data_IF_103572586949
#
_entry.id   IF_103572586949
#
_cell.length_a   1.000
_cell.length_b   1.000
_cell.length_c   1.000
_cell.angle_alpha   90.00
_cell.angle_beta   90.00
_cell.angle_gamma   90.00
#
_symmetry.space_group_name_H-M   'P 1'
#
loop_
_entity.id
_entity.type
_entity.pdbx_description
1 polymer ?
#
# COMPACT_ATOMS: atom_id res chain seq x y z
N UNK A 1 14.92 -0.61 33.31
CA UNK A 1 13.88 -1.69 33.28
C UNK A 1 13.54 -0.47 31.61
N UNK A 2 13.49 -0.98 30.78
CA UNK A 2 14.34 -0.14 29.29
C UNK A 2 13.55 -0.78 28.31
N UNK A 3 13.15 -1.93 28.36
CA UNK A 3 12.94 -2.89 26.64
C UNK A 3 11.39 -2.68 26.64
N UNK A 4 10.57 -2.42 27.14
CA UNK A 4 9.23 -2.30 26.16
C UNK A 4 8.82 -0.52 26.19
N UNK A 5 9.96 0.50 26.16
CA UNK A 5 9.43 1.18 25.59
C UNK A 5 10.16 1.26 23.83
N UNK A 6 11.16 0.38 23.74
CA UNK A 6 11.84 0.65 22.65
C UNK A 6 10.73 -0.21 21.86
N UNK A 7 9.95 -1.37 21.97
CA UNK A 7 9.39 -2.30 21.31
C UNK A 7 8.11 -1.50 20.97
N UNK A 8 7.38 -1.00 21.76
CA UNK A 8 6.43 0.48 21.20
C UNK A 8 6.53 0.96 19.83
N UNK A 9 7.63 1.40 20.23
CA UNK A 9 8.71 2.83 19.12
C UNK A 9 8.56 2.15 17.54
N UNK A 10 9.35 0.67 17.86
CA UNK A 10 9.36 -0.01 16.73
C UNK A 10 8.02 -0.71 16.32
N UNK A 11 7.29 -0.30 16.82
CA UNK A 11 5.57 -0.96 16.07
C UNK A 11 4.74 0.45 15.85
N UNK A 12 5.57 1.55 15.99
CA UNK A 12 4.55 2.65 15.61
C UNK A 12 4.68 2.91 13.57
N UNK A 13 3.16 3.30 13.17
CA UNK A 13 3.03 3.32 11.83
C UNK A 13 4.29 4.82 11.44
N UNK A 14 5.00 4.64 10.47
CA UNK A 14 6.02 5.51 9.84
C UNK A 14 5.02 5.91 9.11
N UNK A 15 5.33 7.44 9.27
CA UNK A 15 4.71 8.74 7.89
C UNK A 15 5.13 8.36 6.85
N UNK A 16 3.98 8.20 5.87
CA UNK A 16 4.60 8.06 4.63
C UNK A 16 4.59 9.29 3.97
N UNK A 17 5.75 8.96 3.36
CA UNK A 17 6.71 10.12 2.01
C UNK A 17 5.81 10.51 0.99
N UNK A 18 5.67 11.91 0.68
CA UNK A 18 5.13 12.58 -0.52
C UNK A 18 5.04 11.90 -1.78
N UNK A 19 6.04 11.13 -1.93
CA UNK A 19 5.85 10.45 -3.02
C UNK A 19 5.42 9.06 -3.06
N UNK A 20 4.84 8.75 -2.06
CA UNK A 20 3.90 7.80 -2.35
C UNK A 20 2.32 8.20 -2.15
N UNK A 21 1.89 9.34 -2.03
CA UNK A 21 0.92 10.33 -2.48
C UNK A 21 1.12 10.19 -4.24
N UNK A 22 -0.54 9.73 -4.66
CA UNK A 22 -1.11 9.67 -6.06
C UNK A 22 -1.09 11.36 -6.33
N UNK A 23 -1.69 12.12 -5.52
CA UNK A 23 -1.38 13.38 -6.22
C UNK A 23 -2.83 13.79 -6.58
N UNK A 24 -3.79 13.14 -6.85
CA UNK A 24 -5.03 13.04 -7.60
C UNK A 24 -5.89 13.09 -6.79
N UNK A 25 -5.82 13.12 -5.31
CA UNK A 25 -7.43 13.21 -4.36
C UNK A 25 -7.42 11.75 -4.10
N UNK A 26 -6.87 10.72 -4.72
CA UNK A 26 -7.55 9.36 -4.03
C UNK A 26 -8.18 9.09 -2.68
N UNK A 27 -9.18 8.31 -2.53
CA UNK A 27 -9.83 7.85 -1.31
C UNK A 27 -10.07 6.70 -1.31
N UNK A 28 -9.53 6.07 0.04
CA UNK A 28 -8.58 6.56 1.08
C UNK A 28 -7.02 7.41 0.44
N UNK A 29 -7.11 7.88 1.11
CA UNK A 29 -5.64 8.68 1.00
C UNK A 29 -4.60 7.79 1.83
N UNK A 30 -3.46 7.50 1.33
CA UNK A 30 -2.02 7.53 1.72
C UNK A 30 -1.74 8.06 3.43
N UNK A 31 -2.54 9.33 3.60
CA UNK A 31 -2.47 9.70 4.91
C UNK A 31 -3.63 9.38 5.67
N UNK A 32 -4.82 9.18 4.95
CA UNK A 32 -5.63 8.34 5.74
C UNK A 32 -5.84 7.27 6.50
N UNK A 33 -4.99 6.14 5.83
CA UNK A 33 -4.45 4.93 6.28
C UNK A 33 -3.34 4.96 7.40
N UNK A 34 -2.63 5.63 7.15
CA UNK A 34 -1.54 6.14 8.35
C UNK A 34 -2.05 6.64 9.56
N UNK A 35 -3.20 7.60 9.32
CA UNK A 35 -3.98 8.35 10.88
C UNK A 35 -4.65 6.93 11.34
N UNK A 36 -5.66 6.37 10.84
CA UNK A 36 -5.98 4.59 11.09
C UNK A 36 -4.82 4.39 11.96
N UNK A 37 -3.85 3.81 11.71
CA UNK A 37 -2.82 2.85 11.81
C UNK A 37 -2.21 3.67 13.28
N UNK A 38 -2.35 4.96 12.94
CA UNK A 38 -1.40 5.80 14.07
C UNK A 38 -2.47 5.55 15.49
N UNK A 39 -3.81 5.99 15.15
CA UNK A 39 -4.80 6.21 16.34
C UNK A 39 -5.00 4.58 16.77
N UNK A 40 -4.85 3.50 15.83
CA UNK A 40 -4.59 2.23 16.51
C UNK A 40 -3.62 2.04 17.49
N UNK A 41 -2.42 2.34 17.01
CA UNK A 41 -1.48 2.11 17.90
C UNK A 41 -1.13 2.57 18.83
N UNK A 42 -2.13 4.22 19.04
CA UNK A 42 -2.17 4.66 20.43
C UNK A 42 -2.90 4.16 21.42
N UNK A 43 -4.28 3.71 20.75
CA UNK A 43 -5.15 2.69 21.55
C UNK A 43 -4.55 1.20 21.87
N UNK A 44 -3.26 0.68 21.47
CA UNK A 44 -3.06 -0.18 22.07
C UNK A 44 -1.85 -0.22 22.81
N UNK A 45 -1.21 0.91 22.72
CA UNK A 45 -0.26 1.63 23.49
C UNK A 45 -0.76 1.65 24.99
N UNK A 46 -2.01 2.23 24.67
CA UNK A 46 -2.64 3.08 26.16
C UNK A 46 -3.38 1.57 27.03
N UNK A 47 -3.51 0.60 26.31
CA UNK A 47 -4.33 -0.50 26.69
C UNK A 47 -3.08 -1.51 27.32
N UNK A 48 -1.81 -1.54 26.96
CA UNK A 48 -0.60 -2.20 27.09
C UNK A 48 -0.74 -3.62 26.14
N UNK A 49 -1.85 -3.37 25.31
CA UNK A 49 -2.13 -5.07 24.35
C UNK A 49 -1.97 -4.98 22.94
N UNK A 50 -0.58 -5.36 22.80
CA UNK A 50 -0.52 -5.36 21.65
C UNK A 50 -1.00 -6.19 20.59
N UNK A 51 -1.87 -7.02 20.95
CA UNK A 51 -2.68 -8.06 20.23
C UNK A 51 -3.51 -6.96 19.04
N UNK A 52 -4.15 -5.73 19.77
CA UNK A 52 -4.92 -4.98 18.86
C UNK A 52 -4.47 -4.22 18.04
N UNK A 53 -2.59 -4.51 17.53
CA UNK A 53 -2.33 -4.02 16.16
C UNK A 53 -1.99 -4.95 15.72
N UNK A 54 -2.38 -6.37 15.94
CA UNK A 54 -2.62 -7.55 14.60
C UNK A 54 -4.03 -7.14 13.81
N UNK A 55 -4.07 -5.57 12.77
CA UNK A 55 -4.88 -5.65 11.84
C UNK A 55 -4.84 -7.01 11.11
N UNK A 56 -5.48 -8.37 10.84
CA UNK A 56 -5.35 -9.24 10.04
C UNK A 56 -4.52 -8.51 8.71
N UNK A 57 -3.58 -9.40 8.03
CA UNK A 57 -2.66 -9.37 6.72
C UNK A 57 -4.30 -9.97 6.38
N UNK A 58 -4.67 -8.31 5.22
CA UNK A 58 -5.57 -9.37 4.33
C UNK A 58 -4.45 -9.62 3.38
N UNK A 59 -4.07 -11.30 3.91
CA UNK A 59 -3.72 -12.16 2.46
C UNK A 59 -4.16 -11.94 1.20
N UNK A 60 -4.62 -11.08 0.74
CA UNK A 60 -4.89 -10.25 -0.35
C UNK A 60 -2.92 -11.01 -0.67
N UNK A 61 -2.70 -12.04 -1.57
CA UNK A 61 -1.55 -12.54 -2.45
C UNK A 61 -1.44 -11.80 -3.40
N UNK A 62 -1.64 -10.41 -3.25
CA UNK A 62 -1.49 -9.31 -4.26
C UNK A 62 0.04 -9.22 -4.53
N UNK A 63 0.70 -8.90 -5.27
CA UNK A 63 2.14 -8.84 -5.74
C UNK A 63 2.07 -7.35 -5.86
N UNK A 64 1.02 -6.59 -5.55
CA UNK A 64 0.99 -5.61 -5.37
C UNK A 64 0.89 -4.33 -4.68
N UNK A 65 2.16 -3.97 -2.93
CA UNK A 65 1.72 -3.67 -1.92
C UNK A 65 1.33 -2.22 -2.12
N UNK A 66 0.00 -1.36 -1.52
CA UNK A 66 -0.18 0.03 -1.28
C UNK A 66 1.20 0.83 -0.98
N UNK A 67 2.21 0.24 -0.37
CA UNK A 67 2.57 1.32 0.01
C UNK A 67 4.36 1.46 -0.21
N UNK A 68 4.41 0.44 -1.60
CA UNK A 68 5.75 0.43 -2.53
C UNK A 68 5.48 0.00 -4.22
N UNK A 69 6.40 0.80 -4.08
CA UNK A 69 6.78 0.17 -6.02
C UNK A 69 7.12 -1.04 -6.10
N UNK A 70 6.36 -1.99 -7.14
CA UNK A 70 6.72 -3.19 -7.85
C UNK A 70 7.29 -2.93 -8.62
N UNK A 71 8.37 -3.58 -9.42
CA UNK A 71 9.18 -3.81 -10.27
C UNK A 71 7.89 -4.75 -11.57
N UNK A 72 7.73 -4.21 -12.85
CA UNK A 72 7.11 -5.01 -14.05
C UNK A 72 7.67 -4.74 -15.20
N UNK A 73 7.42 -6.17 -16.12
CA UNK A 73 7.89 -5.82 -17.63
C UNK A 73 6.95 -5.64 -18.33
N UNK A 74 6.90 -4.86 -19.66
CA UNK A 74 5.98 -4.57 -20.46
C UNK A 74 5.77 -5.79 -21.47
N UNK A 75 4.97 -6.36 -21.42
CA UNK A 75 4.90 -7.57 -22.40
C UNK A 75 4.58 -7.30 -24.19
N UNK A 76 3.64 -6.29 -24.25
CA UNK A 76 3.08 -5.95 -25.48
C UNK A 76 2.67 -4.01 -25.26
N UNK A 77 3.03 -3.68 -26.36
CA UNK A 77 1.96 -2.27 -26.55
C UNK A 77 1.55 -2.38 -27.70
N UNK A 78 0.73 -1.59 -27.55
CA UNK A 78 -0.50 -1.80 -28.83
C UNK A 78 -0.71 0.08 -28.90
N UNK A 79 -1.07 0.79 -30.85
CA UNK A 79 -1.88 2.14 -30.49
C UNK A 79 -3.24 1.40 -31.01
N UNK A 80 -3.71 2.02 -30.02
CA UNK A 80 -5.64 1.76 -30.57
C UNK A 80 -6.29 2.51 -31.57
N UNK A 81 -5.69 3.78 -31.09
CA UNK A 81 -6.05 5.39 -31.54
C UNK A 81 -4.96 6.09 -32.36
N UNK A 82 -4.83 7.31 -32.87
CA UNK A 82 -3.50 8.29 -32.90
C UNK A 82 -2.86 8.66 -31.59
N UNK A 83 -4.31 8.83 -30.09
CA UNK A 83 -3.89 9.23 -28.95
C UNK A 83 -4.56 8.28 -27.59
N UNK A 84 -4.33 6.64 -28.54
CA UNK A 84 -4.54 6.35 -27.16
C UNK A 84 -3.73 5.04 -27.84
N UNK A 85 -3.12 3.97 -26.30
CA UNK A 85 -2.25 3.49 -26.30
C UNK A 85 -2.80 1.71 -25.39
N UNK A 86 -2.51 0.87 -25.70
CA UNK A 86 -3.02 -0.34 -24.73
C UNK A 86 -1.45 -0.82 -24.35
N UNK A 87 -1.29 -1.10 -23.23
CA UNK A 87 -0.38 -1.50 -22.64
C UNK A 87 -0.56 -2.85 -22.21
N UNK A 88 0.35 -3.96 -22.02
CA UNK A 88 -0.01 -5.27 -21.40
C UNK A 88 1.40 -5.54 -20.71
N UNK A 89 1.50 -5.65 -19.18
CA UNK A 89 2.42 -5.60 -18.43
C UNK A 89 1.88 -7.28 -17.81
N UNK A 90 3.26 -7.83 -17.70
CA UNK A 90 3.29 -9.38 -16.95
C UNK A 90 4.09 -9.17 -15.91
N UNK A 91 3.21 -10.05 -14.63
CA UNK A 91 3.81 -9.83 -13.30
C UNK A 91 4.30 -11.43 -12.91
N UNK A 92 4.95 -10.94 -12.04
CA UNK A 92 6.29 -11.74 -11.64
C UNK A 92 4.96 -13.12 -11.33
N UNK A 93 5.36 -14.71 -10.81
CA UNK A 93 4.57 -15.46 -10.21
C UNK A 93 3.29 -16.32 -11.25
N UNK A 94 2.77 -15.26 -12.50
CA UNK A 94 1.64 -15.30 -12.63
C UNK A 94 0.60 -15.13 -11.84
N UNK A 95 0.87 -13.90 -11.50
CA UNK A 95 -0.47 -13.20 -10.14
C UNK A 95 -1.45 -12.43 -10.72
N UNK A 96 -2.13 -12.16 -10.43
CA UNK A 96 -3.63 -11.07 -10.97
C UNK A 96 -3.61 -10.21 -10.13
N UNK A 97 -4.10 -8.26 -10.33
CA UNK A 97 -3.62 -7.57 -9.70
C UNK A 97 -4.44 -7.26 -8.62
N UNK A 98 -6.08 -8.34 -8.71
CA UNK A 98 -7.32 -8.33 -8.20
C UNK A 98 -8.13 -7.24 -7.84
N UNK A 99 -7.86 -6.22 -8.97
CA UNK A 99 -8.44 -4.78 -8.82
C UNK A 99 -9.84 -4.79 -9.30
N UNK A 100 -11.08 -4.03 -8.27
CA UNK A 100 -11.87 -4.25 -7.77
C UNK A 100 -12.47 -3.15 -8.77
N UNK A 101 -13.61 -2.65 -9.52
CA UNK A 101 -14.35 -1.65 -10.26
C UNK A 101 -13.59 -0.05 -9.41
N UNK A 102 -12.97 0.74 -10.16
CA UNK A 102 -12.88 2.32 -10.25
C UNK A 102 -11.29 2.08 -9.43
N UNK A 103 -10.76 1.02 -9.25
CA UNK A 103 -9.46 0.82 -8.43
C UNK A 103 -8.48 1.11 -9.76
N UNK A 104 -7.28 1.69 -9.47
CA UNK A 104 -6.26 2.10 -10.74
C UNK A 104 -5.09 1.81 -10.10
N UNK A 105 -4.03 1.49 -10.95
CA UNK A 105 -2.76 1.33 -10.73
C UNK A 105 -1.91 2.57 -10.80
N UNK A 106 -0.69 3.05 -10.20
CA UNK A 106 -0.10 3.86 -10.47
C UNK A 106 1.45 3.41 -10.69
N UNK A 107 1.73 3.81 -12.11
CA UNK A 107 3.00 3.52 -12.44
C UNK A 107 4.10 4.81 -12.93
N UNK A 108 5.23 4.27 -12.75
CA UNK A 108 6.57 5.34 -12.35
C UNK A 108 7.47 4.48 -13.61
N UNK A 109 7.73 5.30 -14.20
CA UNK A 109 9.24 4.89 -15.44
C UNK A 109 10.28 5.95 -15.08
#
# INVERSE_FOLDING_TARGET
MSGNEDDWLALKPQEPSPSQCCGSGCKPCIYDIYEKELAQWERAKAKQDKSLLVEKEQSSNSELNPDTFTAFSISSVEQLTEDTYQYRFELPGNSSLQLGLGQHIVLRG
#
